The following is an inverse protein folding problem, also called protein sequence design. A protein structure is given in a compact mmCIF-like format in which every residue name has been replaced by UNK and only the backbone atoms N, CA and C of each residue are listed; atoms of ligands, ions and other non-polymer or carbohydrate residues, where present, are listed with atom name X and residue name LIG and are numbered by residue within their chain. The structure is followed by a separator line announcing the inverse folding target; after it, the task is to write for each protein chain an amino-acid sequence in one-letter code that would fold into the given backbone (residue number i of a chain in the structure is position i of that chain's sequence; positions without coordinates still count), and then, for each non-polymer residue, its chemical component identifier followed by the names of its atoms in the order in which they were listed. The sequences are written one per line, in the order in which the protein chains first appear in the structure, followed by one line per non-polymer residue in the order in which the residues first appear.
data_IF_373417127055
#
_entry.id   IF_373417127055
#
_cell.length_a   1.000
_cell.length_b   1.000
_cell.length_c   1.000
_cell.angle_alpha   90.00
_cell.angle_beta   90.00
_cell.angle_gamma   90.00
#
_symmetry.space_group_name_H-M   'P 1'
#
loop_
_entity.id
_entity.type
_entity.pdbx_description
1 polymer ?
#
# COMPACT_ATOMS: atom_id res chain seq x y z
N UNK A 1 -7.14 0.75 -13.33
CA UNK A 1 -6.90 1.02 -12.03
C UNK A 1 -8.06 0.69 -10.99
N UNK A 2 -8.04 -0.63 -10.13
CA UNK A 2 -8.84 -1.26 -9.76
C UNK A 2 -8.26 -0.46 -8.21
N UNK A 3 -9.60 0.25 -7.83
CA UNK A 3 -9.27 0.22 -6.35
C UNK A 3 -9.25 -0.74 -5.01
N UNK A 4 -8.57 -0.66 -4.17
CA UNK A 4 -8.06 -2.06 -3.04
C UNK A 4 -8.79 -1.76 -2.04
N UNK A 5 -9.13 -2.00 -1.10
CA UNK A 5 -9.55 -2.18 0.16
C UNK A 5 -8.30 -1.35 0.87
N UNK A 6 -8.82 0.02 1.88
CA UNK A 6 -7.75 0.75 2.24
C UNK A 6 -7.42 0.11 3.62
N UNK A 7 -5.98 0.18 4.08
CA UNK A 7 -5.57 -0.35 4.89
C UNK A 7 -6.14 0.69 6.32
N UNK A 8 -6.06 1.42 6.17
CA UNK A 8 -6.61 2.36 7.38
C UNK A 8 -8.23 2.35 7.64
N UNK A 9 -9.20 2.82 6.61
CA UNK A 9 -10.82 2.51 6.67
C UNK A 9 -11.71 1.43 6.35
N UNK A 10 -10.58 0.50 5.64
CA UNK A 10 -11.19 -0.65 5.07
C UNK A 10 -11.97 -1.00 3.96
N UNK A 11 -12.30 0.37 3.71
CA UNK A 11 -13.68 1.03 2.40
C UNK A 11 -12.45 0.33 1.04
N UNK A 12 -13.53 0.07 0.14
CA UNK A 12 -12.38 -0.32 -1.59
C UNK A 12 -12.40 1.12 -2.43
N UNK A 13 -11.56 1.50 -1.63
CA UNK A 13 -11.61 3.22 -1.71
C UNK A 13 -9.95 3.54 -2.31
N UNK A 14 -9.20 2.82 -1.98
CA UNK A 14 -7.23 3.06 -2.04
C UNK A 14 -7.37 2.87 -3.41
N UNK A 15 -6.66 4.13 -3.98
CA UNK A 15 -6.45 3.91 -5.03
C UNK A 15 -4.99 4.03 -5.48
N UNK A 16 -3.80 4.23 -6.67
CA UNK A 16 -2.77 4.48 -6.79
C UNK A 16 -2.23 5.12 -7.57
N UNK A 17 -1.00 6.21 -7.74
CA UNK A 17 -0.74 6.81 -9.05
C UNK A 17 0.73 6.76 -8.97
N UNK A 18 1.96 6.69 -10.16
CA UNK A 18 2.82 6.79 -10.41
C UNK A 18 3.50 7.73 -10.12
N UNK A 19 4.46 8.39 -9.23
CA UNK A 19 4.74 9.67 -9.24
C UNK A 19 6.34 10.08 -10.19
N UNK A 20 5.76 10.53 -11.47
CA UNK A 20 6.71 10.78 -12.52
C UNK A 20 7.70 11.39 -12.37
N UNK A 21 7.70 12.36 -10.86
CA UNK A 21 8.95 13.41 -10.27
C UNK A 21 9.92 12.68 -9.59
N UNK A 22 9.50 11.53 -8.74
CA UNK A 22 10.25 10.44 -8.40
C UNK A 22 10.35 9.32 -8.58
N UNK A 23 11.14 9.28 -9.36
CA UNK A 23 11.29 7.89 -9.91
C UNK A 23 11.38 6.27 -9.42
N UNK A 24 10.85 6.13 -8.44
CA UNK A 24 10.96 4.59 -7.81
C UNK A 24 9.81 4.33 -6.85
N UNK A 25 8.67 5.48 -6.29
CA UNK A 25 7.77 5.80 -5.35
C UNK A 25 6.83 5.87 -6.28
N UNK A 26 5.55 4.62 -5.69
CA UNK A 26 3.88 5.07 -6.29
C UNK A 26 3.14 5.37 -5.00
N UNK A 27 2.62 6.48 -5.27
CA UNK A 27 1.50 6.75 -4.41
C UNK A 27 0.33 6.62 -4.02
N UNK A 28 0.03 5.72 -2.90
CA UNK A 28 -1.06 5.42 -2.43
C UNK A 28 -2.34 6.15 -1.83
N UNK A 29 -3.61 6.34 -2.10
CA UNK A 29 -4.38 7.70 -1.24
C UNK A 29 -5.74 6.81 -1.68
N UNK A 30 -6.36 7.52 -0.20
CA UNK A 30 -8.17 6.93 0.09
C UNK A 30 -8.32 7.98 -0.20
N UNK A 31 -9.41 8.16 -1.06
CA UNK A 31 -10.49 9.06 -1.16
C UNK A 31 -11.97 9.22 -0.10
N UNK A 32 -12.10 8.01 0.68
CA UNK A 32 -12.74 7.83 1.41
C UNK A 32 -12.15 8.67 2.52
N UNK A 33 -11.09 8.68 3.11
CA UNK A 33 -10.60 8.81 4.49
C UNK A 33 -9.60 9.58 4.85
N UNK A 34 -9.15 10.29 3.14
CA UNK A 34 -8.16 10.80 2.59
C UNK A 34 -6.41 10.76 3.22
N UNK A 35 -6.28 8.81 3.56
CA UNK A 35 -5.28 8.65 3.73
C UNK A 35 -4.25 8.35 2.61
N UNK A 36 -2.92 8.49 3.47
CA UNK A 36 -2.30 8.46 1.82
C UNK A 36 -0.68 7.81 2.50
N UNK A 37 -0.08 7.27 1.69
CA UNK A 37 1.17 6.49 1.70
C UNK A 37 2.21 5.98 0.50
N UNK A 38 3.24 5.55 0.97
CA UNK A 38 4.16 5.79 -0.68
C UNK A 38 4.29 4.25 -0.61
N UNK A 39 4.51 3.40 -1.66
CA UNK A 39 5.15 2.67 -1.93
C UNK A 39 6.50 2.56 -2.81
N UNK A 40 7.41 1.85 -1.93
CA UNK A 40 7.99 1.36 -2.66
C UNK A 40 8.68 -0.07 -3.60
N UNK A 41 8.16 0.41 -4.82
CA UNK A 41 8.04 -0.83 -5.81
C UNK A 41 9.22 -1.88 -6.19
N UNK A 42 10.56 -1.62 -5.51
CA UNK A 42 11.54 -2.64 -5.77
C UNK A 42 11.67 -3.65 -4.18
N UNK A 43 10.58 -3.06 -3.65
CA UNK A 43 10.73 -3.78 -2.04
C UNK A 43 9.58 -4.87 -2.09
N UNK A 44 9.04 -5.15 -3.22
CA UNK A 44 7.23 -6.29 -3.15
C UNK A 44 7.99 -7.95 -2.48
N UNK A 45 7.31 -8.43 -1.55
CA UNK A 45 7.84 -9.28 -1.13
C UNK A 45 6.37 -10.62 -1.20
N UNK A 46 6.19 -11.86 -0.97
CA UNK A 46 5.33 -12.65 -0.98
C UNK A 46 4.77 -12.77 0.26
N UNK A 47 3.39 -12.28 0.26
CA UNK A 47 2.51 -12.48 1.67
C UNK A 47 2.49 -13.69 2.56
N UNK A 48 2.71 -14.03 3.58
CA UNK A 48 2.52 -15.35 4.33
C UNK A 48 1.73 -16.30 4.36
N UNK A 49 0.65 -14.97 4.05
CA UNK A 49 -1.25 -15.39 4.45
C UNK A 49 -1.47 -16.30 3.03
N UNK A 50 -1.92 -15.36 1.97
CA UNK A 50 -1.92 -15.59 0.48
C UNK A 50 -0.56 -16.52 -0.14
N UNK A 51 0.03 -16.59 -0.01
CA UNK A 51 1.64 -17.13 -1.04
C UNK A 51 1.33 -16.36 -2.27
N UNK A 52 1.05 -15.56 -2.22
CA UNK A 52 1.35 -14.12 -3.83
C UNK A 52 2.04 -12.89 -3.51
N UNK A 53 2.66 -12.60 -4.27
CA UNK A 53 3.86 -11.80 -4.21
C UNK A 53 2.96 -10.73 -5.03
N UNK A 54 2.17 -10.17 -3.63
CA UNK A 54 1.20 -8.98 -3.26
C UNK A 54 1.29 -7.96 -2.20
N UNK A 55 2.85 -8.41 -1.43
CA UNK A 55 3.23 -7.52 -0.21
C UNK A 55 4.11 -6.41 -0.52
N UNK A 56 3.21 -5.20 -0.12
CA UNK A 56 3.81 -4.02 -1.04
C UNK A 56 4.72 -3.13 0.59
N UNK A 57 5.94 -2.62 0.18
CA UNK A 57 6.33 -1.67 1.27
C UNK A 57 5.62 -0.34 1.54
N UNK A 58 4.88 -0.24 2.56
CA UNK A 58 4.39 1.14 2.37
C UNK A 58 4.87 2.14 3.79
N UNK A 59 5.09 3.27 3.08
CA UNK A 59 5.33 4.02 4.21
C UNK A 59 4.17 5.66 4.46
N UNK A 60 3.72 5.84 5.66
CA UNK A 60 2.65 6.79 5.70
C UNK A 60 3.67 8.05 6.45
N UNK A 61 3.14 8.97 6.97
CA UNK A 61 3.74 9.86 7.80
C UNK A 61 4.06 9.52 8.83
N UNK A 62 3.56 8.52 9.87
CA UNK A 62 3.77 8.11 11.07
C UNK A 62 4.62 6.74 11.19
N UNK A 63 4.46 6.14 10.06
CA UNK A 63 4.91 4.35 10.39
C UNK A 63 5.40 3.73 8.60
N UNK A 64 6.14 2.58 8.97
CA UNK A 64 6.16 1.83 7.64
C UNK A 64 6.12 0.57 8.02
N UNK A 65 5.28 0.19 7.03
CA UNK A 65 4.37 -1.02 7.05
C UNK A 65 4.32 -1.67 6.24
N UNK A 66 4.36 -3.30 5.98
CA UNK A 66 4.04 -4.18 4.53
C UNK A 66 2.23 -4.10 4.54
N UNK A 67 2.00 -4.06 3.94
CA UNK A 67 0.41 -4.62 3.49
C UNK A 67 0.78 -5.44 2.19
N UNK A 68 -0.22 -6.01 2.39
CA UNK A 68 -0.93 -7.21 1.09
C UNK A 68 -1.92 -6.46 0.50
N UNK A 69 -2.17 -6.49 -0.67
CA UNK A 69 -3.71 -5.75 -1.51
C UNK A 69 -4.45 -6.96 -1.34
N UNK A 70 -4.19 -8.43 -1.43
CA UNK A 70 -4.94 -9.56 -1.71
C UNK A 70 -5.75 -9.90 -0.03
N UNK A 71 -4.80 -9.93 0.74
CA UNK A 71 -5.32 -10.00 2.07
C UNK A 71 -5.92 -8.69 2.77
N UNK A 72 -5.73 -7.33 2.14
CA UNK A 72 -5.44 -6.19 3.11
C UNK A 72 -4.72 -6.32 4.82
N UNK A 73 -4.14 -7.24 4.47
CA UNK A 73 -3.79 -7.50 6.09
C UNK A 73 -2.22 -6.36 6.39
N UNK A 74 -1.99 -5.97 7.08
CA UNK A 74 -0.67 -4.74 7.85
C UNK A 74 -0.04 -5.19 8.66
N UNK A 75 1.14 -5.05 8.93
CA UNK A 75 2.35 -5.68 9.21
C UNK A 75 3.32 -4.62 10.07
N UNK A 76 3.31 -3.83 10.24
CA UNK A 76 3.67 -2.69 10.95
C UNK A 76 5.37 -2.85 11.49
N UNK A 77 6.25 -2.44 10.58
CA UNK A 77 7.76 -2.29 10.92
C UNK A 77 8.39 -1.38 12.04
N UNK A 78 7.52 -0.45 11.75
CA UNK A 78 8.52 0.89 12.52
C UNK A 78 7.71 2.02 12.75
#
# INVERSE_FOLDING_TARGET
MAAQKCPNCKEDSFTWKVDDEISDLTVWSCFECNYQAFENELEEQYCSECVKKTKSKLSDKEKDYWWCSNCNTVEVIR
#
